data_IF_436863385077
#
_entry.id   IF_436863385077
#
_cell.length_a   1.000
_cell.length_b   1.000
_cell.length_c   1.000
_cell.angle_alpha   90.00
_cell.angle_beta   90.00
_cell.angle_gamma   90.00
#
_symmetry.space_group_name_H-M   'P 1'
#
loop_
_entity.id
_entity.type
_entity.pdbx_description
1 polymer ?
#
# COMPACT_ATOMS: atom_id res chain seq x y z
N UNK A 1 -36.38 -0.92 19.68
CA UNK A 1 -36.05 -0.88 17.82
C UNK A 1 -34.61 -0.20 17.98
N UNK A 2 -33.82 -0.80 17.62
CA UNK A 2 -32.67 0.02 17.38
C UNK A 2 -32.19 0.84 16.24
N UNK A 3 -31.94 1.94 15.83
CA UNK A 3 -31.54 2.34 15.00
C UNK A 3 -29.99 3.21 15.17
N UNK A 4 -29.07 2.50 15.96
CA UNK A 4 -27.54 3.14 15.94
C UNK A 4 -27.34 3.54 14.34
N UNK A 5 -27.18 4.73 14.01
CA UNK A 5 -26.62 5.21 12.41
C UNK A 5 -25.45 4.87 12.72
N UNK A 6 -25.17 4.26 11.96
CA UNK A 6 -23.37 4.29 11.79
C UNK A 6 -22.60 5.62 11.08
N UNK A 7 -22.71 6.66 11.61
CA UNK A 7 -21.69 7.12 11.13
C UNK A 7 -20.43 6.78 10.68
N UNK A 8 -20.75 7.01 9.23
CA UNK A 8 -19.39 6.53 8.96
C UNK A 8 -18.39 7.27 9.39
N UNK A 9 -17.21 7.30 10.16
CA UNK A 9 -15.85 8.36 10.49
C UNK A 9 -15.53 8.41 9.66
N UNK A 10 -15.59 9.67 8.78
CA UNK A 10 -14.43 9.99 7.19
C UNK A 10 -13.13 9.92 7.90
N UNK A 11 -12.14 9.31 7.75
CA UNK A 11 -11.03 9.27 7.97
C UNK A 11 -10.33 10.02 7.13
N UNK A 12 -10.55 11.01 7.79
CA UNK A 12 -9.41 12.06 6.47
C UNK A 12 -8.11 11.41 7.53
N UNK A 13 -7.15 11.27 6.31
CA UNK A 13 -5.64 10.68 6.27
C UNK A 13 -4.81 11.89 7.33
N UNK A 14 -4.96 11.85 8.42
CA UNK A 14 -4.19 13.28 9.22
C UNK A 14 -2.40 13.19 8.99
N UNK A 15 -2.26 12.31 8.63
CA UNK A 15 -0.70 11.42 8.34
C UNK A 15 -0.33 12.43 6.91
N UNK A 16 1.33 13.24 7.58
CA UNK A 16 1.60 13.74 6.04
C UNK A 16 2.27 12.37 5.03
N UNK A 17 2.32 12.46 3.95
CA UNK A 17 2.51 11.41 2.67
C UNK A 17 4.04 10.76 3.87
N UNK A 18 3.96 9.11 3.62
CA UNK A 18 4.88 8.30 4.14
C UNK A 18 4.69 6.75 4.27
N UNK A 19 5.38 6.32 5.22
CA UNK A 19 5.14 4.58 5.55
C UNK A 19 5.22 4.28 7.14
N UNK A 20 3.79 3.53 7.33
CA UNK A 20 3.17 3.69 8.72
C UNK A 20 3.22 2.58 9.27
N UNK A 21 3.70 2.42 10.06
CA UNK A 21 3.62 0.66 10.66
C UNK A 21 1.73 1.09 11.44
N UNK A 22 0.63 0.60 11.22
CA UNK A 22 -0.73 0.83 12.32
C UNK A 22 -0.54 -0.60 12.87
N UNK A 23 -0.76 -0.58 14.33
CA UNK A 23 -0.92 -1.68 15.25
C UNK A 23 -1.76 -2.27 15.51
N UNK A 24 -3.13 -1.25 15.52
CA UNK A 24 -4.77 -1.74 15.58
C UNK A 24 -5.61 -0.67 14.39
N UNK A 25 -6.77 -1.39 13.89
CA UNK A 25 -8.00 -1.03 13.57
C UNK A 25 -8.22 -0.16 12.23
N UNK A 26 -7.04 -0.06 11.60
CA UNK A 26 -7.62 0.79 10.31
C UNK A 26 -8.45 -1.10 9.30
N UNK A 27 -10.19 -0.90 9.41
CA UNK A 27 -10.08 -1.58 8.19
C UNK A 27 -10.15 -1.21 6.96
N UNK A 28 -9.89 -2.66 6.04
CA UNK A 28 -10.54 -2.63 4.79
C UNK A 28 -11.07 -0.63 3.71
N UNK A 29 -12.21 -1.17 4.73
CA UNK A 29 -13.75 -0.10 4.64
C UNK A 29 -13.34 1.24 5.08
N UNK A 30 -12.73 1.09 5.98
CA UNK A 30 -12.27 2.67 6.85
C UNK A 30 -11.34 3.12 5.66
N UNK A 31 -10.01 2.33 5.30
CA UNK A 31 -8.96 2.97 3.79
C UNK A 31 -9.69 3.51 2.49
N UNK A 32 -10.48 2.18 2.93
CA UNK A 32 -11.62 2.67 0.99
C UNK A 32 -12.20 3.88 1.40
N UNK A 33 -12.67 4.38 2.30
CA UNK A 33 -13.59 5.45 2.82
C UNK A 33 -12.99 6.61 2.44
N UNK A 34 -11.61 6.50 3.22
CA UNK A 34 -10.40 7.82 3.11
C UNK A 34 -10.05 8.21 1.70
N UNK A 35 -9.75 7.22 0.83
CA UNK A 35 -9.52 7.10 -0.38
C UNK A 35 -10.36 7.49 -1.24
N UNK A 36 -11.76 7.14 -1.45
CA UNK A 36 -13.05 7.18 -2.42
C UNK A 36 -12.83 8.88 -2.62
N UNK A 37 -12.89 9.52 -1.33
CA UNK A 37 -13.38 11.03 -0.68
C UNK A 37 -12.36 12.00 -1.46
N UNK A 38 -10.83 11.55 -2.23
CA UNK A 38 -9.76 12.34 -1.98
C UNK A 38 -9.29 12.12 -3.64
N UNK A 39 -9.80 11.37 -4.37
CA UNK A 39 -9.32 10.98 -5.90
C UNK A 39 -8.11 10.43 -5.16
N UNK A 40 -7.88 9.54 -4.58
CA UNK A 40 -6.83 8.48 -4.60
C UNK A 40 -6.40 7.33 -4.97
N UNK A 41 -5.81 6.29 -5.34
CA UNK A 41 -5.64 5.12 -5.67
C UNK A 41 -5.47 4.58 -4.63
N UNK A 42 -6.23 3.31 -4.30
CA UNK A 42 -5.96 1.90 -3.34
C UNK A 42 -5.25 0.54 -4.08
N UNK A 43 -3.87 0.49 -3.69
CA UNK A 43 -3.72 -0.87 -4.00
C UNK A 43 -3.63 -1.59 -2.47
N UNK A 44 -4.58 -2.69 -2.60
CA UNK A 44 -4.74 -3.20 -0.81
C UNK A 44 -4.33 -4.79 -1.33
N UNK A 45 -3.20 -4.84 -0.74
CA UNK A 45 -2.28 -6.34 -0.45
C UNK A 45 -2.94 -7.17 0.97
N UNK A 46 -3.74 -8.09 1.02
CA UNK A 46 -3.62 -9.05 1.54
C UNK A 46 -2.52 -9.94 1.88
N UNK A 47 -1.91 -10.09 3.13
CA UNK A 47 -0.29 -10.62 3.72
C UNK A 47 -1.18 -12.27 4.02
N UNK A 48 -2.04 -12.73 4.06
CA UNK A 48 -1.89 -14.28 4.57
C UNK A 48 -1.50 -15.14 3.71
N UNK A 49 -0.82 -14.95 2.78
CA UNK A 49 -0.19 -15.81 1.49
C UNK A 49 1.14 -15.22 1.18
N UNK A 50 1.44 -14.13 1.70
CA UNK A 50 2.87 -13.33 1.22
C UNK A 50 3.87 -13.51 2.49
N UNK A 51 4.93 -14.27 2.30
CA UNK A 51 5.79 -14.79 3.13
C UNK A 51 7.02 -15.26 2.25
N UNK A 52 7.69 -14.54 1.17
CA UNK A 52 8.30 -14.34 0.57
C UNK A 52 8.70 -13.05 -0.57
N UNK A 53 9.96 -12.84 -0.51
CA UNK A 53 9.88 -12.04 -2.08
C UNK A 53 8.61 -12.18 -3.18
N UNK A 54 8.65 -13.42 -3.28
CA UNK A 54 8.19 -13.75 -4.78
C UNK A 54 6.38 -13.18 -4.73
N UNK A 55 6.15 -13.98 -3.37
CA UNK A 55 4.99 -13.84 -3.24
C UNK A 55 4.63 -12.35 -2.78
N UNK A 56 5.25 -11.56 -2.30
CA UNK A 56 5.17 -9.73 -2.02
C UNK A 56 5.34 -9.21 -3.20
N UNK A 57 5.88 -9.36 -4.30
CA UNK A 57 6.03 -8.56 -5.64
C UNK A 57 4.63 -9.39 -6.21
N UNK A 58 4.62 -10.46 -6.68
CA UNK A 58 3.34 -10.82 -7.39
C UNK A 58 2.44 -9.92 -6.90
N UNK A 59 1.94 -10.05 -5.55
CA UNK A 59 0.68 -9.24 -4.57
C UNK A 59 0.44 -7.96 -5.03
N UNK A 60 1.81 -7.39 -4.79
CA UNK A 60 2.02 -5.67 -5.63
C UNK A 60 1.50 -5.52 -6.69
N UNK A 61 2.19 -6.28 -7.75
CA UNK A 61 1.91 -5.87 -8.91
C UNK A 61 0.58 -6.57 -9.42
N UNK A 62 0.11 -7.76 -8.63
CA UNK A 62 -1.16 -8.17 -8.95
C UNK A 62 -2.65 -6.71 -8.00
N UNK A 63 -2.13 -6.21 -7.14
CA UNK A 63 -3.07 -4.96 -6.37
C UNK A 63 -2.78 -3.93 -7.03
N UNK A 64 -1.87 -3.60 -8.10
CA UNK A 64 -1.49 -2.38 -8.73
C UNK A 64 -1.64 -2.36 -10.20
N UNK A 65 -2.13 -3.52 -10.37
CA UNK A 65 -2.30 -4.01 -12.17
C UNK A 65 -0.98 -3.40 -12.74
N UNK A 66 0.12 -3.83 -12.39
CA UNK A 66 1.20 -3.81 -13.05
C UNK A 66 1.50 -4.56 -14.52
N UNK A 67 1.82 -3.76 -15.90
CA UNK A 67 1.91 -3.86 -17.00
C UNK A 67 2.76 -5.48 -16.99
N UNK A 68 2.42 -5.98 -17.66
CA UNK A 68 3.10 -7.42 -18.34
C UNK A 68 4.74 -7.34 -18.90
N UNK A 69 5.04 -6.62 -18.95
CA UNK A 69 6.57 -5.98 -18.78
C UNK A 69 7.70 -5.82 -17.21
N UNK A 70 6.95 -6.18 -16.65
CA UNK A 70 7.04 -6.08 -15.53
C UNK A 70 7.75 -7.26 -14.91
N UNK A 71 8.62 -7.48 -14.87
CA UNK A 71 9.60 -8.74 -14.08
C UNK A 71 9.55 -8.89 -12.38
N UNK A 72 9.08 -10.14 -12.12
CA UNK A 72 9.29 -10.40 -10.79
C UNK A 72 10.22 -10.36 -9.96
N UNK A 73 11.32 -9.47 -10.05
CA UNK A 73 12.55 -9.16 -8.70
C UNK A 73 12.49 -7.34 -8.56
N UNK A 74 13.18 -7.23 -7.51
CA UNK A 74 13.32 -6.03 -6.87
C UNK A 74 13.06 -4.97 -7.66
N UNK A 75 14.20 -4.82 -8.51
CA UNK A 75 14.41 -3.66 -9.55
C UNK A 75 12.97 -2.96 -10.09
N UNK A 76 12.18 -4.42 -10.70
CA UNK A 76 11.30 -3.94 -11.49
C UNK A 76 10.01 -3.47 -10.51
N UNK A 77 10.29 -3.78 -9.41
CA UNK A 77 9.17 -3.41 -8.29
C UNK A 77 9.27 -2.01 -7.88
N UNK A 78 11.07 -1.88 -7.66
CA UNK A 78 11.12 -0.35 -7.22
C UNK A 78 10.73 1.18 -8.43
N UNK A 79 10.90 0.30 -9.59
CA UNK A 79 10.53 1.43 -10.86
C UNK A 79 9.14 1.34 -11.10
N UNK A 80 8.67 -0.05 -10.96
CA UNK A 80 6.75 0.01 -10.96
C UNK A 80 6.45 0.92 -10.01
N UNK A 81 6.84 1.02 -9.06
CA UNK A 81 6.15 1.97 -7.70
C UNK A 81 6.28 3.54 -7.69
N UNK A 82 7.62 3.81 -8.74
CA UNK A 82 8.38 5.22 -8.83
C UNK A 82 7.27 5.10 -10.15
N UNK A 83 6.89 4.77 -11.28
CA UNK A 83 6.58 4.87 -12.43
C UNK A 83 5.22 4.46 -12.42
N UNK A 84 3.72 4.95 -11.88
CA UNK A 84 2.30 4.32 -11.87
C UNK A 84 1.34 5.18 -13.43
N UNK A 85 2.38 5.32 -14.31
CA UNK A 85 2.01 6.30 -15.54
C UNK A 85 0.40 5.47 -15.94
N UNK A 86 -0.08 3.93 -16.28
CA UNK A 86 -0.52 3.07 -16.57
C UNK A 86 -2.43 3.41 -15.53
N UNK A 87 -1.99 4.24 -14.50
CA UNK A 87 -3.06 4.36 -13.36
C UNK A 87 -3.19 5.26 -12.62
N UNK A 88 -3.15 6.71 -13.70
CA UNK A 88 -3.15 8.04 -12.92
C UNK A 88 -4.46 8.17 -11.65
N UNK A 89 -3.86 9.04 -10.75
CA UNK A 89 -4.21 9.32 -10.04
C UNK A 89 -3.77 10.72 -9.13
N UNK A 90 -4.86 11.27 -8.22
CA UNK A 90 -4.60 12.30 -7.48
C UNK A 90 -3.17 11.96 -6.05
N UNK A 91 -3.30 11.03 -5.92
CA UNK A 91 -2.05 10.63 -5.06
C UNK A 91 -2.43 8.88 -5.03
N UNK A 92 -1.28 8.14 -4.36
CA UNK A 92 -1.29 6.97 -3.76
C UNK A 92 -1.49 5.98 -2.72
N UNK A 93 -2.24 5.21 -2.00
CA UNK A 93 -2.69 4.32 -1.44
C UNK A 93 -1.77 3.12 -1.16
N UNK A 94 -0.86 2.20 -0.69
CA UNK A 94 -0.53 0.75 -0.45
C UNK A 94 -1.00 0.32 1.06
N UNK A 95 -2.08 -0.09 1.19
CA UNK A 95 -2.53 -1.31 2.64
C UNK A 95 -1.97 -2.61 2.25
N UNK A 96 -1.24 -2.68 2.83
CA UNK A 96 -0.91 -3.68 3.16
C UNK A 96 -1.11 -4.72 4.93
N UNK A 97 -2.09 -5.67 4.50
CA UNK A 97 -2.86 -5.74 5.58
C UNK A 97 -2.26 -7.24 5.90
N UNK A 98 -1.75 -7.72 7.27
CA UNK A 98 -1.21 -8.78 7.24
C UNK A 98 0.33 -9.00 7.49
N UNK A 99 1.21 -8.18 7.56
CA UNK A 99 2.55 -8.33 7.29
C UNK A 99 3.71 -9.50 8.22
N UNK A 100 3.12 -9.73 9.12
CA UNK A 100 3.71 -10.72 9.96
C UNK A 100 3.94 -11.95 9.37
N UNK A 101 3.09 -12.88 8.67
CA UNK A 101 3.99 -13.99 8.02
C UNK A 101 5.06 -13.83 7.19
N UNK A 102 4.94 -12.62 6.37
CA UNK A 102 6.11 -12.24 5.62
C UNK A 102 7.68 -11.77 6.47
N UNK A 103 7.42 -10.77 7.51
CA UNK A 103 8.54 -10.31 8.64
C UNK A 103 9.06 -11.55 9.12
N UNK A 104 8.47 -12.69 9.66
CA UNK A 104 9.04 -13.84 9.98
C UNK A 104 9.66 -14.61 8.96
N UNK A 105 8.96 -15.50 8.34
CA UNK A 105 9.22 -16.44 6.90
C UNK A 105 10.68 -15.78 7.06
N UNK A 106 11.12 -14.63 5.94
CA UNK A 106 12.14 -14.18 5.51
C UNK A 106 12.44 -12.74 5.80
N UNK A 107 12.91 -12.08 7.19
CA UNK A 107 13.40 -10.90 7.72
C UNK A 107 14.50 -10.15 6.46
N UNK A 108 15.27 -11.02 6.10
CA UNK A 108 15.75 -10.06 5.02
C UNK A 108 15.17 -9.55 3.85
N UNK A 109 13.95 -10.05 2.94
CA UNK A 109 13.41 -9.91 2.17
C UNK A 109 12.48 -9.04 2.59
N UNK A 110 12.03 -9.19 3.83
CA UNK A 110 11.44 -8.06 4.17
C UNK A 110 11.72 -6.57 4.02
N UNK A 111 12.94 -6.62 4.88
CA UNK A 111 14.09 -5.66 5.15
C UNK A 111 14.00 -4.68 4.07
N UNK A 112 14.22 -5.47 2.57
CA UNK A 112 14.27 -4.90 1.59
C UNK A 112 13.08 -4.46 0.72
N UNK A 113 11.81 -5.13 1.47
CA UNK A 113 10.82 -4.71 0.70
C UNK A 113 10.53 -3.09 1.45
N UNK A 114 10.44 -2.92 2.97
CA UNK A 114 10.35 -1.67 3.52
C UNK A 114 11.38 -0.40 2.68
N UNK A 115 12.55 -0.73 2.48
CA UNK A 115 13.48 0.14 1.85
C UNK A 115 13.09 0.48 0.27
N UNK A 116 12.29 -0.55 -0.41
CA UNK A 116 11.71 -0.44 -1.49
C UNK A 116 10.47 0.86 -1.43
N UNK A 117 9.56 0.06 -0.44
CA UNK A 117 8.15 1.41 -0.14
C UNK A 117 8.89 2.38 0.44
N UNK A 118 9.96 2.38 1.22
CA UNK A 118 9.97 3.78 1.93
C UNK A 118 10.54 4.73 0.44
N UNK A 119 11.71 4.40 -0.38
CA UNK A 119 11.82 4.67 -1.35
C UNK A 119 11.36 5.51 -2.50
N UNK A 120 9.59 4.64 -2.75
CA UNK A 120 8.69 4.90 -3.55
C UNK A 120 8.13 6.34 -2.75
N UNK A 121 8.13 5.95 -1.57
CA UNK A 121 7.17 6.96 -0.84
C UNK A 121 7.82 8.52 -1.01
N UNK A 122 9.63 8.35 -0.53
CA UNK A 122 10.21 9.49 -0.93
C UNK A 122 9.92 10.04 -2.08
N UNK A 123 10.07 9.51 -3.35
CA UNK A 123 10.09 9.65 -4.55
C UNK A 123 9.09 10.55 -4.95
N UNK A 124 7.92 10.03 -4.68
CA UNK A 124 6.08 11.04 -4.94
C UNK A 124 6.37 12.21 -3.61
N UNK A 125 6.80 12.22 -2.55
CA UNK A 125 6.82 12.72 -1.51
C UNK A 125 7.59 14.43 -2.49
N UNK A 126 8.43 13.95 -3.36
CA UNK A 126 9.36 15.28 -4.04
C UNK A 126 8.18 15.92 -5.34
N UNK A 127 7.65 15.46 -5.45
CA UNK A 127 5.99 15.74 -6.87
C UNK A 127 5.12 16.17 -5.67
N UNK A 128 4.24 16.55 -6.79
CA UNK A 128 2.63 16.94 -6.42
C UNK A 128 1.93 16.20 -5.92
N UNK A 129 2.16 14.90 -6.61
CA UNK A 129 1.34 13.79 -5.92
C UNK A 129 1.86 13.14 -4.99
N UNK A 130 1.15 12.87 -3.60
CA UNK A 130 1.34 11.66 -2.32
C UNK A 130 1.28 10.56 -2.69
N UNK A 131 2.50 10.06 -1.55
CA UNK A 131 2.09 8.47 -2.02
C UNK A 131 2.06 8.43 0.48
N UNK A 132 1.09 7.53 0.13
CA UNK A 132 0.72 6.69 1.86
C UNK A 132 1.11 5.10 1.85
N UNK A 133 1.85 4.73 2.71
CA UNK A 133 1.65 3.10 2.62
C UNK A 133 1.59 2.46 4.09
N UNK A 134 0.57 1.73 4.79
CA UNK A 134 0.23 1.54 5.75
C UNK A 134 0.33 -0.04 6.08
N UNK A 135 1.10 -0.24 6.71
CA UNK A 135 1.52 -1.96 6.92
C UNK A 135 0.74 -1.80 8.09
N UNK A 136 -0.25 -3.09 8.34
CA UNK A 136 -0.81 -3.78 9.24
C UNK A 136 -0.14 -5.59 9.49
#
# INVERSE_FOLDING_TARGET
>A
MTSASSESKKINIQYPPGLYQVTFGLTPEQITAAVASQDLKLFHLQGSNIHDKQTFINGLAKAAEFPDYAQANWDSLEECLRDLEWCPAAGYVIFYQGTEPFQTATPDDWQTALEILSSAVDFWQRTSTPMYVFLE
#
